data_IF_795139153853
#
_entry.id   IF_795139153853
#
_cell.length_a   1.000
_cell.length_b   1.000
_cell.length_c   1.000
_cell.angle_alpha   90.00
_cell.angle_beta   90.00
_cell.angle_gamma   90.00
#
_symmetry.space_group_name_H-M   'P 1'
#
loop_
_entity.id
_entity.type
_entity.pdbx_description
1 polymer ?
#
# COMPACT_ATOMS: atom_id res chain seq x y z
N UNK A 1 7.45 -5.23 4.11
CA UNK A 1 6.54 -4.66 4.21
C UNK A 1 5.71 -3.74 5.73
N UNK A 2 5.24 -2.42 5.34
CA UNK A 2 5.16 -1.33 6.13
C UNK A 2 3.50 -0.82 6.14
N UNK A 3 3.40 -0.88 7.52
CA UNK A 3 2.18 -0.42 8.09
C UNK A 3 1.99 0.86 7.85
N UNK A 4 1.52 1.73 7.54
CA UNK A 4 1.25 3.59 7.80
C UNK A 4 0.06 4.15 8.24
N UNK A 5 -0.11 4.53 9.07
CA UNK A 5 -1.41 5.59 9.96
C UNK A 5 -1.16 7.08 10.13
N UNK A 6 -2.49 7.73 9.81
CA UNK A 6 -2.50 9.15 10.57
C UNK A 6 -1.82 8.77 12.14
N UNK A 7 -1.79 10.45 12.87
CA UNK A 7 -1.89 10.00 14.25
C UNK A 7 -2.13 11.53 14.32
N UNK A 8 -3.14 12.04 15.27
CA UNK A 8 -3.54 13.35 15.64
C UNK A 8 -2.48 13.70 16.80
N UNK A 9 -1.75 14.40 16.37
CA UNK A 9 -1.03 15.04 17.15
C UNK A 9 -1.07 16.80 18.00
N UNK A 10 -2.12 15.94 19.10
CA UNK A 10 -2.94 17.53 20.15
C UNK A 10 -1.64 18.37 20.09
N UNK A 11 -0.59 18.46 20.09
CA UNK A 11 0.21 20.23 19.91
C UNK A 11 0.50 20.51 18.84
N UNK A 12 0.19 20.14 17.41
CA UNK A 12 0.39 20.79 16.24
C UNK A 12 -0.87 20.28 14.93
N UNK A 13 -0.87 21.78 14.23
CA UNK A 13 -2.21 21.61 13.39
C UNK A 13 -2.18 20.58 12.19
N UNK A 14 -0.57 20.08 12.15
CA UNK A 14 -0.06 19.06 10.88
C UNK A 14 -0.36 17.61 11.43
N UNK A 15 -1.47 17.10 10.75
CA UNK A 15 -1.54 15.39 10.96
C UNK A 15 -0.12 14.90 10.58
N UNK A 16 0.08 14.17 11.59
CA UNK A 16 1.72 13.33 11.41
C UNK A 16 1.28 12.03 10.94
N UNK A 17 2.35 11.16 10.59
CA UNK A 17 2.11 9.86 10.27
C UNK A 17 3.10 8.94 10.92
N UNK A 18 2.65 7.73 11.31
CA UNK A 18 3.40 6.86 12.19
C UNK A 18 3.59 5.44 11.09
N UNK A 19 4.65 5.12 11.36
CA UNK A 19 4.84 3.83 10.41
C UNK A 19 5.34 2.45 11.45
N UNK A 20 4.74 1.64 10.48
CA UNK A 20 5.50 -0.30 11.67
C UNK A 20 5.76 -0.80 10.58
N UNK A 21 7.11 -1.35 10.43
CA UNK A 21 7.96 -2.25 9.34
C UNK A 21 7.49 -3.64 10.34
N UNK A 22 6.84 -4.83 9.09
CA UNK A 22 6.66 -5.78 9.78
C UNK A 22 7.11 -6.64 8.73
N UNK A 23 7.01 -8.11 9.73
CA UNK A 23 7.91 -9.32 8.62
C UNK A 23 6.79 -10.76 8.41
N UNK A 24 7.07 -10.73 7.23
CA UNK A 24 5.48 -12.32 7.50
C UNK A 24 6.06 -13.61 8.03
N UNK A 25 7.18 -13.47 8.78
CA UNK A 25 7.50 -14.73 9.78
C UNK A 25 6.44 -14.44 10.89
N UNK A 26 6.02 -13.38 11.52
CA UNK A 26 5.95 -12.78 12.83
C UNK A 26 4.19 -12.82 12.92
N UNK A 27 3.13 -12.70 13.75
CA UNK A 27 2.12 -12.66 13.89
C UNK A 27 1.50 -11.70 13.27
N UNK A 28 1.94 -11.16 12.29
CA UNK A 28 1.36 -10.10 11.09
C UNK A 28 0.07 -9.63 11.42
N UNK A 29 -1.07 -10.61 12.17
CA UNK A 29 -2.19 -10.35 12.21
C UNK A 29 -2.52 -9.46 13.10
N UNK A 30 -1.72 -9.79 14.36
CA UNK A 30 -1.81 -9.53 15.64
C UNK A 30 -1.49 -8.03 15.33
N UNK A 31 -0.22 -7.67 14.80
CA UNK A 31 0.43 -6.66 14.52
C UNK A 31 -0.32 -5.29 13.73
N UNK A 32 -1.20 -5.93 12.35
CA UNK A 32 -2.09 -5.36 12.00
C UNK A 32 -3.03 -4.69 12.85
N UNK A 33 -4.02 -5.58 13.36
CA UNK A 33 -5.09 -5.18 14.41
C UNK A 33 -4.88 -4.36 15.08
N UNK A 34 -3.41 -4.28 15.83
CA UNK A 34 -3.04 -3.52 16.95
C UNK A 34 -2.37 -2.01 16.65
N UNK A 35 -2.00 -1.85 15.40
CA UNK A 35 -1.68 -0.78 14.66
C UNK A 35 -2.90 -0.30 14.26
N UNK A 36 -3.58 -0.78 13.66
CA UNK A 36 -5.04 0.30 12.99
C UNK A 36 -4.49 0.86 12.21
N UNK A 37 -3.92 0.04 10.71
CA UNK A 37 -3.35 1.07 9.75
C UNK A 37 -4.31 1.69 8.69
N UNK A 38 -3.83 2.82 8.16
CA UNK A 38 -4.68 2.97 7.09
C UNK A 38 -3.95 2.94 6.03
N UNK A 39 -3.30 2.83 5.77
CA UNK A 39 -2.28 2.07 4.57
C UNK A 39 -1.14 1.03 4.55
N UNK A 40 -1.36 0.07 3.82
CA UNK A 40 -0.16 -0.99 3.65
C UNK A 40 0.42 -1.20 2.50
N UNK A 41 1.56 -1.17 2.82
CA UNK A 41 2.85 -1.00 1.40
C UNK A 41 3.57 -2.06 1.16
N UNK A 42 3.71 -2.85 -0.13
CA UNK A 42 5.18 -3.37 0.09
C UNK A 42 6.06 -3.12 -0.21
N UNK A 43 7.44 -3.81 0.43
CA UNK A 43 8.38 -3.01 0.30
C UNK A 43 8.92 -3.92 -0.42
N UNK A 44 8.97 -5.13 -0.77
CA UNK A 44 9.62 -5.83 -1.65
C UNK A 44 8.59 -6.99 -3.02
N UNK A 45 8.67 -7.33 -3.87
CA UNK A 45 7.96 -7.72 -4.92
C UNK A 45 7.30 -9.48 -4.21
N UNK A 46 8.03 -9.82 -3.31
CA UNK A 46 7.30 -10.88 -2.95
C UNK A 46 6.06 -10.53 -1.67
N UNK A 47 6.10 -9.68 -1.21
CA UNK A 47 4.60 -9.12 -0.55
C UNK A 47 3.27 -8.88 -1.03
N UNK A 48 3.75 -8.63 -2.06
CA UNK A 48 2.35 -7.81 -3.12
C UNK A 48 0.98 -8.75 -3.45
N UNK A 49 1.34 -10.16 -2.99
CA UNK A 49 -0.09 -10.74 -2.84
C UNK A 49 -0.65 -11.06 -1.64
N UNK A 50 0.59 -10.93 -0.85
CA UNK A 50 -0.01 -10.75 0.80
C UNK A 50 -0.78 -9.09 0.98
N UNK A 51 0.02 -8.17 0.71
CA UNK A 51 -0.15 -7.15 0.63
C UNK A 51 -2.00 -6.65 -0.10
N UNK A 52 -2.24 -7.44 -1.36
CA UNK A 52 -3.72 -6.87 -1.60
C UNK A 52 -3.92 -7.64 -1.07
N UNK A 53 -4.66 -9.01 -0.13
CA UNK A 53 -5.21 -9.91 0.71
C UNK A 53 -5.77 -9.31 2.05
N UNK A 54 -4.95 -8.39 2.37
CA UNK A 54 -4.74 -7.71 3.81
C UNK A 54 -5.00 -6.37 3.46
N UNK A 55 -5.18 -5.56 2.72
CA UNK A 55 -5.96 -4.41 2.09
C UNK A 55 -7.51 -4.49 1.74
N UNK A 56 -7.75 -5.87 1.38
CA UNK A 56 -9.20 -6.00 0.67
C UNK A 56 -9.64 -6.42 1.92
N UNK A 57 -9.19 -7.34 2.81
CA UNK A 57 -9.41 -7.98 4.02
C UNK A 57 -10.02 -6.49 4.93
N UNK A 58 -9.30 -5.94 5.37
CA UNK A 58 -9.21 -4.22 6.08
C UNK A 58 -9.35 -3.20 5.34
N UNK A 59 -9.70 -3.17 4.36
CA UNK A 59 -10.70 -1.94 3.45
C UNK A 59 -9.35 -0.83 3.72
N UNK A 60 -8.22 -0.98 3.18
CA UNK A 60 -6.87 -0.23 3.51
C UNK A 60 -6.39 0.38 1.97
N UNK A 61 -6.43 1.24 1.93
CA UNK A 61 -5.47 2.05 0.54
C UNK A 61 -4.02 1.18 0.87
N UNK A 62 -3.11 1.16 -0.47
CA UNK A 62 -2.33 -0.05 -0.60
C UNK A 62 -0.97 0.18 -1.33
N UNK A 63 0.32 -0.12 -1.47
CA UNK A 63 1.15 -0.06 -2.19
C UNK A 63 1.88 -1.12 -3.29
N UNK A 64 1.99 -1.31 -4.25
CA UNK A 64 2.55 -2.61 -4.94
C UNK A 64 3.87 -2.20 -5.25
N UNK A 65 4.92 -3.27 -5.37
CA UNK A 65 6.20 -2.94 -6.02
C UNK A 65 6.40 -3.89 -6.95
N UNK A 66 6.81 -3.97 -8.15
CA UNK A 66 6.94 -4.52 -9.31
C UNK A 66 6.24 -5.71 -9.34
N UNK A 67 4.97 -4.93 -9.11
CA UNK A 67 3.79 -6.29 -9.32
C UNK A 67 3.61 -7.44 -10.63
N UNK A 68 3.30 -8.49 -10.88
CA UNK A 68 3.02 -9.51 -11.65
C UNK A 68 1.84 -9.75 -11.67
N UNK A 69 1.23 -9.52 -13.02
CA UNK A 69 -0.54 -9.43 -13.13
C UNK A 69 -0.70 -11.40 -12.76
N UNK A 70 0.30 -12.46 -13.23
CA UNK A 70 0.16 -13.65 -12.85
C UNK A 70 -0.15 -13.87 -11.45
N UNK A 71 0.60 -13.27 -11.01
CA UNK A 71 0.90 -13.03 -9.66
C UNK A 71 -0.09 -12.58 -8.72
N UNK A 72 -0.70 -12.19 -8.78
CA UNK A 72 -2.19 -11.40 -8.55
C UNK A 72 -3.45 -11.90 -8.42
N UNK A 73 -4.11 -11.81 -7.34
CA UNK A 73 -5.94 -12.22 -7.61
C UNK A 73 -6.67 -11.09 -8.22
N UNK A 74 -6.37 -11.24 -9.46
CA UNK A 74 -7.66 -10.04 -10.06
C UNK A 74 -8.56 -9.34 -9.65
N UNK A 75 -9.62 -10.45 -9.12
CA UNK A 75 -10.69 -10.19 -8.81
C UNK A 75 -10.09 -8.59 -7.28
N UNK A 76 -9.34 -9.09 -6.41
CA UNK A 76 -9.30 -7.90 -5.42
C UNK A 76 -8.51 -6.86 -5.92
N UNK A 77 -7.82 -6.97 -7.21
CA UNK A 77 -6.74 -5.63 -7.57
C UNK A 77 -8.06 -5.21 -7.98
N UNK A 78 -9.40 -5.00 -8.60
CA UNK A 78 -10.37 -4.49 -9.40
C UNK A 78 -10.98 -3.70 -8.35
N UNK A 79 -10.95 -4.20 -7.33
CA UNK A 79 -11.54 -3.36 -6.13
C UNK A 79 -11.08 -1.65 -5.89
N UNK A 80 -12.18 -0.95 -5.77
CA UNK A 80 -12.06 0.57 -5.52
C UNK A 80 -11.50 0.95 -4.01
N UNK A 81 -9.89 0.36 -4.15
CA UNK A 81 -9.33 0.99 -3.03
C UNK A 81 -8.14 1.90 -3.69
N UNK A 82 -7.93 3.18 -3.04
CA UNK A 82 -6.14 3.67 -3.49
C UNK A 82 -5.70 2.79 -3.76
N UNK A 83 -4.88 3.30 -4.26
CA UNK A 83 -3.32 2.27 -4.65
C UNK A 83 -2.43 2.90 -5.42
N UNK A 84 -1.13 2.90 -5.13
CA UNK A 84 -0.24 3.17 -6.04
C UNK A 84 0.61 1.49 -6.46
N UNK A 85 1.21 1.93 -7.51
CA UNK A 85 1.69 1.14 -8.10
C UNK A 85 3.38 1.31 -8.56
N UNK A 86 4.40 0.70 -7.84
CA UNK A 86 5.81 1.24 -8.40
C UNK A 86 5.46 -0.17 -9.41
N UNK A 87 6.56 0.44 -10.82
CA UNK A 87 6.60 -0.49 -11.46
C UNK A 87 7.38 0.04 -12.32
N UNK A 88 8.76 -0.89 -13.04
CA UNK A 88 9.57 -0.58 -13.91
C UNK A 88 8.97 0.40 -15.04
N UNK A 89 9.93 1.85 -15.66
CA UNK A 89 9.20 2.40 -16.51
C UNK A 89 9.20 1.23 -18.01
N UNK A 90 9.67 0.31 -18.44
CA UNK A 90 9.64 -0.30 -19.25
C UNK A 90 8.99 -1.91 -19.19
N UNK A 91 8.32 -1.97 -18.50
CA UNK A 91 7.61 -2.78 -17.89
C UNK A 91 6.54 -3.10 -18.96
N UNK A 92 6.31 -4.18 -19.41
CA UNK A 92 5.50 -4.94 -20.47
C UNK A 92 3.80 -4.88 -19.65
N UNK A 93 3.66 -4.76 -18.55
CA UNK A 93 2.54 -4.63 -17.87
C UNK A 93 1.70 -3.57 -17.43
N UNK A 94 2.65 -2.27 -17.74
CA UNK A 94 2.56 -1.25 -17.91
C UNK A 94 0.95 -0.70 -18.07
N UNK A 95 0.44 -0.94 -19.17
CA UNK A 95 -0.53 -0.18 -19.94
C UNK A 95 -2.03 -1.30 -19.19
N UNK A 96 -1.92 -2.26 -18.58
CA UNK A 96 -2.56 -3.19 -18.03
C UNK A 96 -2.88 -2.98 -16.26
N UNK A 97 -1.71 -2.37 -15.80
CA UNK A 97 -1.69 -1.89 -14.48
C UNK A 97 -2.38 -0.43 -14.24
N UNK A 98 -2.14 0.50 -15.78
CA UNK A 98 -2.94 1.87 -15.20
C UNK A 98 -3.84 2.04 -15.40
N UNK A 99 -5.24 0.28 -15.67
CA UNK A 99 -6.52 0.82 -15.25
C UNK A 99 -6.77 0.45 -13.73
N UNK A 100 -5.62 -0.22 -12.78
CA UNK A 100 -5.89 -0.35 -11.72
C UNK A 100 -5.66 0.23 -10.66
N UNK A 101 -4.72 1.41 -10.82
CA UNK A 101 -3.93 2.60 -9.82
C UNK A 101 -3.53 3.42 -10.35
N UNK A 102 -2.42 3.88 -9.34
CA UNK A 102 -1.76 5.30 -9.92
C UNK A 102 -0.13 4.79 -9.83
N UNK A 103 0.20 4.76 -11.20
CA UNK A 103 1.51 4.16 -11.62
C UNK A 103 2.73 5.28 -11.01
N UNK A 104 3.54 4.82 -10.45
CA UNK A 104 4.78 5.57 -10.31
C UNK A 104 6.23 4.68 -10.62
N UNK A 105 7.53 4.88 -11.07
CA UNK A 105 8.25 4.62 -11.39
C UNK A 105 9.50 4.95 -11.14
N UNK A 106 9.33 5.59 -9.69
CA UNK A 106 10.98 6.12 -8.96
C UNK A 106 10.03 5.67 -7.16
N UNK A 107 11.63 4.72 -6.86
CA UNK A 107 11.22 4.66 -5.05
C UNK A 107 10.23 5.53 -4.54
N UNK A 108 11.42 6.81 -4.47
CA UNK A 108 10.93 7.95 -3.59
C UNK A 108 10.05 8.44 -3.77
N UNK A 109 9.19 8.33 -4.97
CA UNK A 109 8.00 8.52 -5.39
C UNK A 109 6.94 7.74 -5.07
N UNK A 110 7.00 6.32 -5.12
CA UNK A 110 6.36 5.49 -4.39
C UNK A 110 6.27 5.76 -2.84
N UNK A 111 7.15 6.36 -2.30
CA UNK A 111 7.05 5.92 -0.86
C UNK A 111 6.38 7.31 -0.68
N UNK A 112 6.42 8.50 -1.33
CA UNK A 112 5.98 9.80 -1.21
C UNK A 112 3.99 9.58 -1.45
N UNK A 113 3.93 8.99 -2.40
CA UNK A 113 2.33 8.72 -3.22
C UNK A 113 1.75 7.91 -1.96
N UNK A 114 2.29 6.64 -1.68
CA UNK A 114 1.93 5.62 -0.81
C UNK A 114 1.29 6.50 0.46
N UNK A 115 2.51 7.73 1.11
CA UNK A 115 2.46 8.36 2.68
C UNK A 115 0.99 8.89 1.98
N UNK A 116 0.85 9.85 1.17
CA UNK A 116 -0.25 10.64 0.65
C UNK A 116 -1.90 9.88 0.72
N UNK A 117 -1.62 8.19 0.44
CA UNK A 117 -3.21 7.86 0.80
C UNK A 117 -3.51 7.82 1.91
N UNK A 118 -2.56 7.74 2.90
CA UNK A 118 -3.32 8.16 4.60
C UNK A 118 -4.16 9.39 4.26
N UNK A 119 -3.76 9.92 3.54
CA UNK A 119 -4.73 11.59 3.90
C UNK A 119 -6.30 11.36 2.92
N UNK A 120 -5.81 10.86 2.17
CA UNK A 120 -7.31 10.36 1.24
C UNK A 120 -8.26 9.78 2.23
N UNK A 121 -8.10 8.70 2.97
CA UNK A 121 -9.12 8.17 4.48
C UNK A 121 -9.67 8.96 4.84
N UNK A 122 -9.72 10.50 4.52
CA UNK A 122 -9.99 11.64 5.85
C UNK A 122 -10.97 12.72 5.40
N UNK A 123 -10.93 12.41 4.15
CA UNK A 123 -11.95 13.42 3.17
C UNK A 123 -13.02 12.91 2.96
#
# INVERSE_FOLDING_TARGET
MQLLSAYDCTKSTTLGFRSLQIQMTDDYQHQITAFDPDVIVAEIEYENSLVLSIAVQHWLGYGLVYPKLDQLDISQLQQRYPKIILLDENSPEHDAFIQYGHLVFDWEEYQVETQKLVYHAYL
#
